data_IF_355387791578
#
_entry.id   IF_355387791578
#
_cell.length_a   1.000
_cell.length_b   1.000
_cell.length_c   1.000
_cell.angle_alpha   90.00
_cell.angle_beta   90.00
_cell.angle_gamma   90.00
#
_symmetry.space_group_name_H-M   'P 1'
#
loop_
_entity.id
_entity.type
_entity.pdbx_description
1 polymer ?
#
# COMPACT_ATOMS: atom_id res chain seq x y z
N UNK A 1 -32.39 8.77 1.99
CA UNK A 1 -31.38 7.02 2.16
C UNK A 1 -30.61 7.51 0.99
N UNK A 2 -29.68 7.03 0.57
CA UNK A 2 -28.43 6.20 1.30
C UNK A 2 -27.44 6.34 -0.29
N UNK A 3 -26.38 7.02 0.47
CA UNK A 3 -25.01 5.69 0.12
C UNK A 3 -23.96 5.83 1.10
N UNK A 4 -24.04 4.65 2.26
CA UNK A 4 -23.08 4.32 2.93
C UNK A 4 -22.01 3.98 2.22
N UNK A 5 -20.70 4.12 2.26
CA UNK A 5 -19.82 3.86 1.12
C UNK A 5 -19.42 2.57 2.63
N UNK A 6 -19.81 1.32 1.87
CA UNK A 6 -19.69 -0.03 2.33
C UNK A 6 -18.27 0.02 2.85
N UNK A 7 -18.09 -0.68 4.29
CA UNK A 7 -16.54 -0.83 4.73
C UNK A 7 -15.65 -1.68 3.76
N UNK A 8 -14.77 -1.19 3.35
CA UNK A 8 -13.61 -1.94 2.24
C UNK A 8 -13.70 -3.55 2.48
N UNK A 9 -14.56 -4.26 1.79
CA UNK A 9 -14.10 -5.81 1.78
C UNK A 9 -13.51 -6.27 1.94
N UNK A 10 -11.87 -5.60 1.84
CA UNK A 10 -10.54 -6.52 1.41
C UNK A 10 -9.46 -6.01 1.73
N UNK A 11 -8.78 -6.86 2.48
CA UNK A 11 -7.29 -6.25 3.63
C UNK A 11 -6.56 -7.29 3.38
N UNK A 12 -5.47 -6.56 2.46
CA UNK A 12 -4.23 -7.15 2.46
C UNK A 12 -2.91 -6.77 3.45
N UNK A 13 -2.24 -7.83 4.05
CA UNK A 13 -1.42 -7.68 5.18
C UNK A 13 -0.30 -7.51 4.12
N UNK A 14 0.67 -7.19 4.07
CA UNK A 14 2.06 -7.21 3.41
C UNK A 14 3.06 -6.83 4.69
N UNK A 15 3.73 -8.08 5.04
CA UNK A 15 5.02 -7.97 6.05
C UNK A 15 6.28 -8.49 5.51
N UNK A 16 7.22 -7.28 5.78
CA UNK A 16 8.80 -7.31 5.44
C UNK A 16 9.51 -8.02 6.13
N UNK A 17 10.61 -9.49 6.09
CA UNK A 17 11.42 -9.46 7.24
C UNK A 17 12.69 -8.79 6.78
N UNK A 18 13.93 -8.45 7.92
CA UNK A 18 15.05 -8.51 7.87
C UNK A 18 14.77 -6.78 7.03
N UNK A 19 13.97 -5.83 6.70
CA UNK A 19 13.52 -4.91 6.28
C UNK A 19 14.98 -3.70 6.56
N UNK A 20 15.61 -3.22 5.55
CA UNK A 20 16.81 -2.45 5.44
C UNK A 20 16.48 -1.32 4.54
N UNK A 21 16.07 0.43 5.18
CA UNK A 21 15.98 0.93 4.14
C UNK A 21 17.01 1.09 2.96
N UNK A 22 18.32 0.87 2.97
CA UNK A 22 19.37 1.19 2.47
C UNK A 22 19.45 -0.25 1.36
N UNK A 23 19.12 -1.08 1.10
CA UNK A 23 19.50 -2.01 0.33
C UNK A 23 18.64 -1.69 -0.83
N UNK A 24 17.45 -1.21 -1.33
CA UNK A 24 16.62 -1.37 -2.26
C UNK A 24 16.21 -0.31 -2.73
N UNK A 25 16.17 0.32 -4.17
CA UNK A 25 15.47 1.76 -4.39
C UNK A 25 13.62 1.43 -5.02
N UNK A 26 13.19 0.18 -4.42
CA UNK A 26 11.96 -0.15 -4.79
C UNK A 26 11.68 -1.80 -4.02
N UNK A 27 10.74 -1.75 -3.45
CA UNK A 27 10.28 -3.56 -2.86
C UNK A 27 8.96 -3.37 -3.02
N UNK A 28 7.87 -4.56 -3.68
CA UNK A 28 7.04 -4.78 -4.29
C UNK A 28 6.57 -6.06 -3.86
N UNK A 29 5.40 -6.11 -3.14
CA UNK A 29 4.56 -6.85 -2.57
C UNK A 29 3.81 -8.30 -3.49
N UNK A 30 3.71 -9.62 -3.28
CA UNK A 30 3.42 -10.33 -3.87
C UNK A 30 1.93 -9.30 -4.87
N UNK A 31 1.62 -9.98 -5.31
CA UNK A 31 0.10 -9.91 -6.88
C UNK A 31 -0.57 -10.36 -5.68
N UNK A 32 -1.96 -9.84 -5.80
CA UNK A 32 -3.24 -10.35 -5.00
C UNK A 32 -4.05 -9.87 -6.73
N UNK A 33 -5.49 -10.65 -6.37
CA UNK A 33 -6.61 -10.72 -7.14
C UNK A 33 -7.63 -10.18 -6.09
N UNK A 34 -8.62 -9.41 -6.66
CA UNK A 34 -9.65 -8.98 -5.48
C UNK A 34 -11.04 -8.75 -6.46
N UNK A 35 -12.01 -9.73 -6.16
CA UNK A 35 -13.44 -9.76 -6.87
C UNK A 35 -14.26 -8.64 -7.23
N UNK A 36 -14.45 -8.05 -6.30
CA UNK A 36 -15.28 -6.93 -6.18
C UNK A 36 -15.19 -6.13 -7.36
N UNK A 37 -13.05 -5.88 -7.44
CA UNK A 37 -12.32 -4.98 -8.21
C UNK A 37 -11.98 -5.65 -9.50
N UNK A 38 -13.46 -6.22 -9.96
CA UNK A 38 -13.29 -6.57 -11.44
C UNK A 38 -12.57 -8.08 -11.74
N UNK A 39 -11.98 -8.35 -10.34
CA UNK A 39 -10.96 -9.72 -11.06
C UNK A 39 -9.54 -9.03 -11.20
N UNK A 40 -9.47 -7.93 -11.26
CA UNK A 40 -7.81 -6.83 -11.71
C UNK A 40 -6.98 -7.44 -10.76
N UNK A 41 -5.56 -7.36 -11.05
CA UNK A 41 -4.44 -7.72 -10.47
C UNK A 41 -3.48 -6.40 -9.81
N UNK A 42 -3.08 -6.26 -8.37
CA UNK A 42 -3.36 -5.17 -7.73
C UNK A 42 -1.24 -5.94 -6.68
N UNK A 43 -0.67 -4.89 -6.30
CA UNK A 43 0.33 -5.45 -5.24
C UNK A 43 0.42 -3.94 -4.46
N UNK A 44 1.51 -3.65 -3.76
CA UNK A 44 1.90 -2.53 -3.11
C UNK A 44 3.53 -2.71 -3.74
N UNK A 45 3.90 -1.35 -3.18
CA UNK A 45 5.18 -0.72 -3.76
C UNK A 45 5.64 0.18 -3.05
N UNK A 46 7.07 -0.38 -2.60
CA UNK A 46 7.38 0.96 -1.39
C UNK A 46 8.87 1.30 -2.21
N UNK A 47 9.45 2.89 -2.26
CA UNK A 47 10.02 3.18 -2.83
C UNK A 47 10.44 3.89 -2.33
N UNK A 48 11.89 4.56 -2.25
CA UNK A 48 13.02 6.07 -1.51
C UNK A 48 12.15 7.16 -2.62
N UNK A 49 12.02 8.04 -1.77
CA UNK A 49 11.91 9.65 -2.11
C UNK A 49 12.80 9.93 -2.91
N UNK A 50 12.30 10.32 -4.17
CA UNK A 50 13.58 11.17 -4.53
C UNK A 50 13.57 12.53 -3.93
N UNK A 51 14.67 12.91 -3.49
CA UNK A 51 15.65 13.99 -2.99
C UNK A 51 15.59 14.26 -1.52
N UNK A 52 14.55 13.16 -0.78
CA UNK A 52 14.23 13.84 0.58
C UNK A 52 14.61 12.30 1.30
N UNK A 53 14.36 12.29 2.36
CA UNK A 53 14.99 10.70 3.64
C UNK A 53 13.52 10.55 3.72
N UNK A 54 13.07 9.45 3.61
CA UNK A 54 12.04 8.94 3.46
C UNK A 54 11.64 7.95 2.44
N UNK A 55 10.63 6.86 2.32
CA UNK A 55 9.83 5.78 2.01
C UNK A 55 8.35 6.03 1.64
N UNK A 56 7.72 5.93 0.50
CA UNK A 56 6.16 6.19 0.08
C UNK A 56 5.51 4.45 -0.14
N UNK A 57 4.73 4.61 -0.03
CA UNK A 57 4.12 2.81 -0.11
C UNK A 57 2.98 3.32 -0.93
N UNK A 58 2.92 2.21 -2.32
CA UNK A 58 2.02 2.99 -3.10
C UNK A 58 1.12 1.74 -3.18
N UNK A 59 -0.29 1.65 -3.82
CA UNK A 59 -1.37 0.55 -4.22
C UNK A 59 -0.89 0.72 -5.76
N UNK A 60 -0.62 -0.48 -6.27
CA UNK A 60 -0.70 0.07 -7.72
C UNK A 60 -1.06 -1.48 -8.40
N UNK A 61 -2.12 -0.73 -9.77
CA UNK A 61 -2.75 -1.81 -10.26
C UNK A 61 -1.92 -2.69 -11.84
N UNK A 62 -1.95 -3.96 -11.56
CA UNK A 62 -0.80 -4.74 -12.51
C UNK A 62 -1.43 -4.58 -14.03
N UNK A 63 -0.71 -4.61 -14.87
CA UNK A 63 -1.16 -4.93 -16.55
C UNK A 63 -2.06 -6.31 -16.60
N UNK A 64 -3.13 -6.09 -15.96
CA UNK A 64 -4.07 -7.45 -16.20
C UNK A 64 -4.25 -7.67 -17.88
N UNK A 65 -3.25 -7.28 -18.82
CA UNK A 65 -3.15 -7.51 -20.52
C UNK A 65 -5.02 -7.36 -20.86
N UNK A 66 -5.90 -8.12 -20.57
CA UNK A 66 -6.86 -8.36 -21.24
C UNK A 66 -8.42 -8.65 -20.41
N UNK A 67 -8.07 -8.05 -18.78
CA UNK A 67 -9.48 -8.36 -17.83
C UNK A 67 -9.43 -6.94 -17.67
N UNK A 68 -10.56 -6.82 -17.06
CA UNK A 68 -11.23 -5.41 -15.95
C UNK A 68 -11.32 -4.61 -17.01
N UNK A 69 -12.00 -3.16 -16.17
CA UNK A 69 -12.21 -2.02 -17.38
C UNK A 69 -10.41 -1.48 -17.42
N UNK A 70 -10.58 -0.25 -18.12
CA UNK A 70 -9.44 0.48 -18.53
C UNK A 70 -9.37 1.59 -17.44
N UNK A 71 -9.72 1.41 -16.55
CA UNK A 71 -9.71 2.52 -14.99
C UNK A 71 -11.03 1.71 -14.15
N UNK A 72 -10.11 1.94 -13.03
CA UNK A 72 -10.83 1.58 -11.83
C UNK A 72 -10.88 2.55 -11.06
N UNK A 73 -11.62 3.47 -10.07
CA UNK A 73 -11.52 3.59 -9.04
C UNK A 73 -11.95 3.48 -8.05
N UNK A 74 -10.41 3.40 -7.21
CA UNK A 74 -10.82 2.89 -5.42
C UNK A 74 -10.39 3.76 -4.43
N UNK A 75 -11.43 3.21 -3.55
CA UNK A 75 -11.28 3.94 -2.00
C UNK A 75 -9.72 2.74 -1.30
N UNK A 76 -9.10 3.44 -0.58
CA UNK A 76 -8.19 2.49 0.33
C UNK A 76 -7.65 3.03 1.39
N UNK A 77 -7.16 2.34 2.11
CA UNK A 77 -6.31 3.01 3.56
C UNK A 77 -5.37 2.30 3.29
N UNK A 78 -4.32 2.85 3.69
CA UNK A 78 -2.54 2.53 3.84
C UNK A 78 -2.15 2.45 4.80
N UNK A 79 -2.09 1.66 5.40
CA UNK A 79 -1.30 1.72 6.89
C UNK A 79 -0.35 1.05 7.72
N UNK A 80 0.75 1.54 8.29
CA UNK A 80 1.50 1.33 8.80
C UNK A 80 1.48 0.36 10.52
N UNK A 81 1.96 -1.09 10.57
CA UNK A 81 1.64 -1.77 12.06
C UNK A 81 2.87 -1.78 12.88
N UNK A 82 2.62 -1.80 14.21
CA UNK A 82 3.81 -2.15 15.12
C UNK A 82 3.45 -3.44 15.01
N UNK A 83 4.38 -4.24 15.84
CA UNK A 83 4.63 -5.73 16.09
C UNK A 83 3.22 -5.92 16.92
N UNK A 84 2.80 -5.76 17.52
CA UNK A 84 1.53 -6.18 18.06
C UNK A 84 0.13 -5.66 17.43
N UNK A 85 0.02 -5.64 16.23
CA UNK A 85 -0.66 -4.90 15.03
C UNK A 85 -1.63 -3.33 15.29
N UNK A 86 -0.81 -2.86 16.31
CA UNK A 86 -1.78 -1.60 16.78
C UNK A 86 -1.24 -0.31 15.29
N UNK A 87 -2.16 0.55 14.75
CA UNK A 87 -2.15 1.40 13.76
C UNK A 87 -0.45 2.34 14.40
N UNK A 88 0.07 3.02 13.44
CA UNK A 88 0.99 3.33 13.70
C UNK A 88 0.81 4.60 13.10
N UNK A 89 0.46 4.36 11.82
CA UNK A 89 0.12 5.40 10.99
C UNK A 89 -0.75 4.80 9.95
N UNK A 90 -2.15 5.77 9.43
CA UNK A 90 -2.58 5.23 8.18
C UNK A 90 -2.77 6.55 7.40
N UNK A 91 -3.02 6.50 6.21
CA UNK A 91 -3.75 7.66 5.40
C UNK A 91 -4.81 6.99 4.16
N UNK A 92 -5.59 7.62 4.11
CA UNK A 92 -6.68 7.16 3.41
C UNK A 92 -6.80 8.11 2.03
N UNK A 93 -7.08 6.78 1.00
CA UNK A 93 -6.81 7.59 -0.41
C UNK A 93 -7.93 7.30 -1.89
N UNK A 94 -8.39 7.93 -2.81
CA UNK A 94 -9.15 7.79 -3.50
C UNK A 94 -8.87 7.64 -4.44
N UNK A 95 -8.25 6.99 -5.83
CA UNK A 95 -7.63 6.78 -6.80
C UNK A 95 -8.09 6.17 -8.33
N UNK A 96 -7.71 6.80 -9.17
CA UNK A 96 -8.30 6.50 -10.75
C UNK A 96 -7.06 5.53 -11.40
N UNK A 97 -7.20 4.26 -10.80
CA UNK A 97 -5.97 3.40 -11.95
C UNK A 97 -6.23 2.52 -13.14
N UNK A 98 -5.85 3.33 -13.99
CA UNK A 98 -5.43 3.17 -15.18
C UNK A 98 -4.92 1.46 -15.46
N UNK A 99 -5.38 1.00 -16.72
CA UNK A 99 -4.63 -0.20 -17.18
C UNK A 99 -3.40 0.29 -18.19
N UNK A 100 -2.24 -0.40 -17.29
CA UNK A 100 -0.56 0.00 -18.71
C UNK A 100 -0.39 1.19 -17.85
N UNK A 101 -0.59 2.14 -16.72
CA UNK A 101 -0.08 2.95 -16.36
C UNK A 101 -0.75 2.84 -14.72
N UNK A 102 0.87 2.79 -14.30
CA UNK A 102 0.78 2.74 -12.33
C UNK A 102 0.66 4.25 -12.25
N UNK A 103 -0.75 4.79 -12.42
CA UNK A 103 -1.06 5.88 -11.74
C UNK A 103 -1.48 5.53 -9.87
N UNK A 104 -0.65 6.22 -9.09
CA UNK A 104 -0.27 5.93 -7.61
C UNK A 104 -1.03 6.37 -6.88
N UNK A 105 -1.75 6.70 -5.85
CA UNK A 105 -2.03 7.14 -4.34
C UNK A 105 -1.03 6.68 -3.83
N UNK A 106 -0.29 7.65 -2.72
CA UNK A 106 1.01 6.95 -1.82
C UNK A 106 0.58 6.93 -0.65
N UNK A 107 0.91 6.87 0.41
CA UNK A 107 1.20 6.62 1.94
C UNK A 107 2.52 7.46 2.00
N UNK A 108 2.38 8.67 2.88
CA UNK A 108 3.69 8.93 2.55
C UNK A 108 4.34 8.63 3.97
N UNK A 109 5.67 8.22 4.12
CA UNK A 109 6.05 7.47 5.00
C UNK A 109 7.17 8.46 6.02
N UNK A 110 6.58 9.76 6.15
CA UNK A 110 7.85 10.53 6.66
C UNK A 110 8.95 10.28 7.80
N UNK A 111 10.32 10.71 7.98
CA UNK A 111 11.00 10.22 8.81
C UNK A 111 10.31 10.14 10.22
N UNK A 112 9.50 10.96 10.71
CA UNK A 112 9.36 10.96 11.47
C UNK A 112 8.44 9.72 12.52
N UNK A 113 7.74 8.87 11.10
CA UNK A 113 7.23 7.75 11.28
C UNK A 113 7.87 6.91 10.93
N UNK A 114 9.32 6.86 10.34
CA UNK A 114 10.32 6.13 10.25
C UNK A 114 11.17 5.30 11.49
N UNK A 115 11.40 6.55 12.37
CA UNK A 115 11.81 7.21 13.61
C UNK A 115 11.26 5.85 14.50
N UNK A 116 9.74 6.15 14.28
CA UNK A 116 8.49 5.76 15.65
C UNK A 116 8.74 4.27 15.02
N UNK A 117 8.36 3.86 14.05
CA UNK A 117 8.86 2.45 13.55
C UNK A 117 10.00 1.62 14.22
N UNK A 118 11.07 2.28 14.00
CA UNK A 118 12.29 1.66 14.41
C UNK A 118 12.35 1.92 15.86
N UNK A 119 11.72 2.52 16.69
CA UNK A 119 11.97 2.12 18.39
C UNK A 119 10.98 1.32 18.29
N UNK A 120 10.17 0.59 17.80
CA UNK A 120 8.88 -0.20 18.07
C UNK A 120 9.35 -1.53 17.28
N UNK A 121 9.95 -1.50 16.51
CA UNK A 121 10.04 -2.61 15.62
C UNK A 121 11.25 -3.63 16.53
N UNK A 122 11.13 -4.78 16.74
CA UNK A 122 11.42 -5.85 17.74
C UNK A 122 12.43 -6.15 16.73
N UNK A 123 12.07 -6.74 15.24
CA UNK A 123 13.52 -7.47 14.25
C UNK A 123 13.66 -6.63 13.28
N UNK A 124 13.23 -5.55 12.39
CA UNK A 124 13.10 -5.00 11.52
C UNK A 124 12.32 -5.24 10.40
N UNK A 125 11.71 -5.68 11.00
CA UNK A 125 9.95 -6.15 10.58
C UNK A 125 8.86 -5.17 9.97
N UNK A 126 8.93 -4.88 9.18
CA UNK A 126 7.82 -3.90 8.18
C UNK A 126 6.74 -4.52 7.93
N UNK A 127 5.29 -3.98 8.88
CA UNK A 127 4.51 -4.46 8.63
C UNK A 127 3.36 -3.31 7.49
N UNK A 128 2.79 -3.48 6.59
CA UNK A 128 1.95 -2.31 5.73
C UNK A 128 0.60 -3.30 5.83
N UNK A 129 -0.16 -2.58 5.98
CA UNK A 129 -2.25 -3.17 5.34
C UNK A 129 -2.66 -2.25 4.65
N UNK A 130 -3.50 -2.63 3.51
CA UNK A 130 -4.01 -1.73 2.24
C UNK A 130 -5.81 -2.36 2.82
N UNK A 131 -6.20 -1.77 3.29
CA UNK A 131 -7.87 -1.39 3.05
C UNK A 131 -8.34 -1.45 1.95
N UNK A 132 -9.11 -1.77 1.02
CA UNK A 132 -9.99 -1.57 0.11
C UNK A 132 -11.67 -1.93 -0.26
#
# INVERSE_FOLDING_TARGET
MTEVCEPAPFTFIWTIENFSPRSCSTITSPSFIVGFMRKTKWHLEIKERNEQEGYCCFISRDNDKNKGPRTIEIYFELAVLADDGSVLTAEKGQGIFKKRVSISNSLEMEDSLWQRWMKVSSRNILTIRCKM
#
